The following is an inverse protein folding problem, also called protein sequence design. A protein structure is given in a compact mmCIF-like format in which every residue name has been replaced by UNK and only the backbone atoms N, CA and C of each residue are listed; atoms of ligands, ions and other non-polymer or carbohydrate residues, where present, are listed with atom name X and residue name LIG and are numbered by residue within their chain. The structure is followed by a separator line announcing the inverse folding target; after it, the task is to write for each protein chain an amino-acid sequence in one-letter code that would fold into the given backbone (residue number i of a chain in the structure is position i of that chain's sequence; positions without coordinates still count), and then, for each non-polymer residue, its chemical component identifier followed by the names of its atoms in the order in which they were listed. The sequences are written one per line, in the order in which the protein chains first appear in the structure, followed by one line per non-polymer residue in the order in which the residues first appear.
data_IF_436643175551
#
_entry.id   IF_436643175551
#
_cell.length_a   1.000
_cell.length_b   1.000
_cell.length_c   1.000
_cell.angle_alpha   90.00
_cell.angle_beta   90.00
_cell.angle_gamma   90.00
#
_symmetry.space_group_name_H-M   'P 1'
#
loop_
_entity.id
_entity.type
_entity.pdbx_description
1 polymer ?
#
# COMPACT_ATOMS: atom_id res chain seq x y z
N UNK A 1 14.74 -1.55 -2.12
CA UNK A 1 14.03 -1.68 -3.58
C UNK A 1 15.02 -1.38 -4.85
N UNK A 2 15.90 -0.19 -4.88
CA UNK A 2 16.05 0.15 -6.03
C UNK A 2 17.51 -0.53 -6.60
N UNK A 3 18.41 -1.42 -5.60
CA UNK A 3 19.60 -2.42 -5.77
C UNK A 3 19.24 -3.51 -5.26
N UNK A 4 18.22 -4.06 -4.91
CA UNK A 4 17.64 -5.65 -5.22
C UNK A 4 15.88 -5.07 -4.74
N UNK A 5 15.40 -5.53 -6.00
CA UNK A 5 13.64 -5.27 -6.55
C UNK A 5 13.06 -6.93 -5.44
N UNK A 6 13.64 -7.87 -4.81
CA UNK A 6 13.16 -9.00 -4.18
C UNK A 6 12.93 -8.50 -2.89
N UNK A 7 11.59 -8.31 -2.85
CA UNK A 7 10.49 -7.87 -1.37
C UNK A 7 9.68 -9.01 -1.00
N UNK A 8 9.49 -9.20 0.62
CA UNK A 8 8.28 -9.68 1.30
C UNK A 8 7.52 -8.53 1.54
N UNK A 9 6.28 -9.02 1.80
CA UNK A 9 4.58 -8.07 1.82
C UNK A 9 3.94 -9.16 2.60
N UNK A 10 3.49 -8.41 3.84
CA UNK A 10 2.85 -8.83 5.21
C UNK A 10 1.77 -8.24 5.36
N UNK A 11 0.42 -8.45 5.42
CA UNK A 11 -1.21 -7.82 5.38
C UNK A 11 -1.51 -8.99 6.64
N UNK A 12 -1.80 -7.63 7.40
CA UNK A 12 -2.34 -8.08 8.87
C UNK A 12 -3.30 -7.62 9.69
N UNK A 13 -4.48 -7.77 10.48
CA UNK A 13 -4.80 -7.29 11.20
C UNK A 13 -4.25 -6.95 12.45
N UNK A 14 -5.08 -5.63 12.91
CA UNK A 14 -4.42 -5.19 14.56
C UNK A 14 -5.46 -5.92 15.47
N UNK A 15 -4.48 -6.90 15.65
CA UNK A 15 -5.17 -7.98 16.70
C UNK A 15 -4.80 -7.13 18.42
N UNK A 16 -5.42 -7.31 18.72
CA UNK A 16 -5.77 -7.24 20.47
C UNK A 16 -5.36 -8.49 21.34
N UNK A 17 -4.22 -8.15 21.03
CA UNK A 17 -3.87 -10.13 21.83
C UNK A 17 -3.67 -9.28 23.63
N UNK A 18 -4.72 -9.49 24.16
CA UNK A 18 -4.99 -9.43 25.68
C UNK A 18 -4.63 -10.46 26.25
N UNK A 19 -4.82 -12.01 25.65
CA UNK A 19 -4.47 -12.71 26.73
C UNK A 19 -3.26 -13.49 25.69
N UNK A 20 -2.40 -14.33 26.88
CA UNK A 20 -1.45 -15.17 26.36
C UNK A 20 -1.46 -16.20 25.07
N UNK A 21 -2.55 -16.61 25.09
CA UNK A 21 -3.17 -18.03 23.60
C UNK A 21 -3.56 -16.93 22.35
N UNK A 22 -3.75 -15.88 22.08
CA UNK A 22 -4.67 -14.49 21.58
C UNK A 22 -4.11 -14.86 20.12
N UNK A 23 -2.31 -15.26 20.46
CA UNK A 23 -1.61 -15.34 18.85
C UNK A 23 -2.29 -16.22 18.19
N UNK A 24 -3.18 -17.09 19.01
CA UNK A 24 -3.65 -17.98 17.81
C UNK A 24 -4.53 -17.43 16.59
N UNK A 25 -5.25 -16.55 17.46
CA UNK A 25 -6.51 -15.12 16.26
C UNK A 25 -5.19 -14.36 15.38
N UNK A 26 -4.31 -14.47 14.98
CA UNK A 26 -3.80 -13.82 13.74
C UNK A 26 -3.66 -14.69 12.62
N UNK A 27 -4.38 -13.97 11.73
CA UNK A 27 -4.30 -14.32 10.04
C UNK A 27 -3.78 -13.14 9.24
N UNK A 28 -3.43 -13.58 8.24
CA UNK A 28 -3.00 -12.78 7.28
C UNK A 28 -2.15 -13.40 5.97
N UNK A 29 -2.03 -12.33 4.99
CA UNK A 29 -1.30 -12.54 4.07
C UNK A 29 0.53 -12.38 3.70
N UNK A 30 0.94 -13.34 4.07
CA UNK A 30 2.30 -12.63 3.55
C UNK A 30 2.59 -13.68 1.70
N UNK A 31 3.42 -13.05 1.00
CA UNK A 31 3.92 -12.73 -0.08
C UNK A 31 5.13 -12.52 -0.57
N UNK A 32 5.76 -13.58 -1.55
CA UNK A 32 7.34 -12.85 -1.76
C UNK A 32 7.19 -12.24 -3.16
N UNK A 33 7.68 -11.31 -3.36
CA UNK A 33 7.46 -10.64 -4.74
C UNK A 33 8.91 -9.56 -5.33
N UNK A 34 8.48 -8.98 -6.24
CA UNK A 34 9.73 -8.47 -6.93
C UNK A 34 8.93 -6.88 -7.14
N UNK A 35 9.28 -5.97 -6.67
CA UNK A 35 9.52 -4.53 -6.30
C UNK A 35 9.62 -3.37 -7.80
N UNK A 36 9.15 -2.49 -8.58
CA UNK A 36 9.70 -2.07 -9.39
C UNK A 36 9.14 -0.58 -9.66
N UNK A 37 9.87 0.65 -9.74
CA UNK A 37 9.54 1.48 -9.40
C UNK A 37 8.39 2.18 -10.61
N UNK A 38 7.36 3.04 -10.29
CA UNK A 38 6.56 3.38 -11.54
C UNK A 38 6.92 4.99 -12.21
N UNK A 39 7.22 4.33 -13.23
CA UNK A 39 7.79 5.38 -14.23
C UNK A 39 7.00 5.59 -15.35
N UNK A 40 6.19 5.18 -16.20
CA UNK A 40 5.35 5.43 -17.05
C UNK A 40 3.74 6.21 -15.94
N UNK A 41 3.53 7.42 -16.79
CA UNK A 41 2.52 8.71 -16.01
C UNK A 41 1.31 8.12 -15.77
N UNK A 42 0.90 6.80 -16.92
CA UNK A 42 -0.62 6.31 -16.64
C UNK A 42 -0.61 5.22 -15.32
N UNK A 43 0.10 4.47 -15.24
CA UNK A 43 0.57 3.67 -14.02
C UNK A 43 0.20 4.41 -12.85
N UNK A 44 1.64 5.72 -12.83
CA UNK A 44 1.91 6.60 -11.43
C UNK A 44 0.03 7.38 -11.59
N UNK A 45 -0.70 7.93 -12.53
CA UNK A 45 -1.73 8.59 -12.63
C UNK A 45 -3.34 7.42 -12.11
N UNK A 46 -2.68 5.99 -12.58
CA UNK A 46 -3.47 4.83 -11.89
C UNK A 46 -3.62 4.25 -10.30
N UNK A 47 -2.17 4.86 -9.78
CA UNK A 47 -1.83 4.54 -8.28
C UNK A 47 -2.28 5.91 -7.99
N UNK A 48 -2.22 7.02 -7.92
CA UNK A 48 -2.42 8.35 -7.53
C UNK A 48 -3.90 8.27 -7.38
N UNK A 49 -4.72 7.69 -8.03
CA UNK A 49 -6.12 7.59 -8.18
C UNK A 49 -6.13 6.46 -6.96
N UNK A 50 -6.06 5.67 -6.85
CA UNK A 50 -6.11 4.51 -6.05
C UNK A 50 -6.30 4.91 -4.61
N UNK A 51 -4.77 5.18 -4.32
CA UNK A 51 -4.70 5.93 -2.70
C UNK A 51 -5.12 7.03 -2.60
N UNK A 52 -5.26 8.44 -3.39
CA UNK A 52 -5.99 9.08 -3.10
C UNK A 52 -7.34 8.92 -2.88
N UNK A 53 -8.31 8.03 -3.19
CA UNK A 53 -9.83 7.52 -2.79
C UNK A 53 -9.59 6.86 -1.35
N UNK A 54 -8.52 6.24 -1.54
CA UNK A 54 -8.48 5.37 0.00
C UNK A 54 -8.33 6.49 1.47
N UNK A 55 -7.31 6.72 0.46
CA UNK A 55 -6.49 8.28 1.88
C UNK A 55 -7.06 9.53 1.75
N UNK A 56 -8.26 10.54 1.44
CA UNK A 56 -8.27 11.67 0.43
C UNK A 56 -7.86 12.74 0.98
N UNK A 57 -7.17 12.92 2.44
CA UNK A 57 -6.24 13.71 3.52
C UNK A 57 -4.84 13.91 2.31
N UNK A 58 -4.75 12.90 1.49
CA UNK A 58 -3.62 13.24 1.06
C UNK A 58 -3.23 13.68 -0.68
N UNK A 59 -4.52 13.99 -0.70
CA UNK A 59 -4.76 14.83 -1.99
C UNK A 59 -3.83 15.82 -2.80
N UNK A 60 -3.56 16.57 -1.57
CA UNK A 60 -2.68 18.03 -2.03
C UNK A 60 -1.60 17.62 -1.69
N UNK A 61 -0.99 16.64 -1.06
CA UNK A 61 0.60 16.57 -0.96
C UNK A 61 0.66 15.24 -2.23
N UNK A 62 -0.18 14.31 -2.88
CA UNK A 62 0.06 13.62 -4.21
C UNK A 62 0.11 14.99 -5.47
N UNK A 63 -0.82 15.76 -5.16
CA UNK A 63 -1.08 16.91 -6.08
C UNK A 63 0.67 17.52 -6.38
N UNK A 64 0.97 18.13 -5.17
CA UNK A 64 2.44 18.57 -5.53
C UNK A 64 3.56 17.99 -6.00
N UNK A 65 3.24 16.77 -5.57
CA UNK A 65 4.47 15.64 -6.09
C UNK A 65 4.48 14.91 -7.55
N UNK A 66 3.38 14.96 -8.30
CA UNK A 66 3.40 14.37 -9.43
C UNK A 66 2.26 15.18 -10.18
N UNK A 67 3.07 16.11 -11.47
CA UNK A 67 2.72 16.75 -11.96
C UNK A 67 1.99 16.29 -13.50
N UNK A 68 0.95 15.01 -13.14
CA UNK A 68 0.97 14.33 -14.48
C UNK A 68 -0.80 14.70 -14.42
N UNK A 69 -1.04 15.16 -16.21
CA UNK A 69 -2.18 15.78 -16.68
C UNK A 69 -3.07 15.20 -16.18
N UNK A 70 -3.37 13.81 -16.60
CA UNK A 70 -4.15 12.80 -16.42
C UNK A 70 -4.92 12.43 -14.86
N UNK A 71 -4.41 13.02 -14.01
CA UNK A 71 -5.09 12.99 -12.93
C UNK A 71 -5.06 14.21 -11.93
N UNK A 72 -4.74 15.41 -12.27
CA UNK A 72 -4.55 16.85 -11.88
C UNK A 72 -6.37 17.53 -11.63
N UNK A 73 -7.04 17.01 -12.43
CA UNK A 73 -8.58 17.02 -12.54
C UNK A 73 -9.57 16.94 -10.94
N UNK A 74 -9.00 14.88 -11.14
CA UNK A 74 -9.36 14.57 -9.80
C UNK A 74 -9.04 14.66 -8.36
N UNK A 75 -7.54 15.03 -8.45
CA UNK A 75 -6.81 15.61 -7.02
C UNK A 75 -7.41 17.15 -6.85
N UNK A 76 -7.77 18.30 -7.66
CA UNK A 76 -8.40 18.87 -7.27
C UNK A 76 -9.20 18.82 -6.80
N UNK A 77 -10.59 18.06 -6.99
CA UNK A 77 -11.61 17.84 -6.84
C UNK A 77 -11.93 17.23 -5.12
N UNK A 78 -10.69 16.22 -4.77
CA UNK A 78 -10.60 15.71 -4.07
C UNK A 78 -10.28 16.82 -2.34
N UNK A 79 -9.13 17.77 -3.35
CA UNK A 79 -8.83 18.92 -1.99
C UNK A 79 -9.63 19.75 -2.09
N UNK A 80 -10.63 20.25 -2.63
CA UNK A 80 -11.59 20.84 -2.63
C UNK A 80 -12.91 20.29 -1.47
N UNK A 81 -12.69 19.21 -1.54
CA UNK A 81 -13.56 19.19 -0.46
C UNK A 81 -13.30 18.79 1.12
N UNK A 82 -11.61 18.80 1.07
CA UNK A 82 -10.63 19.08 2.11
C UNK A 82 -11.30 20.26 3.16
N UNK A 83 -12.58 20.13 4.46
CA UNK A 83 -12.23 21.44 4.91
C UNK A 83 -10.80 21.56 5.93
N UNK A 84 -10.25 20.70 6.16
CA UNK A 84 -8.55 20.94 7.12
C UNK A 84 -7.80 20.22 5.95
N UNK A 85 -6.55 21.63 6.05
CA UNK A 85 -5.06 20.74 5.14
C UNK A 85 -4.03 20.94 6.42
N UNK A 86 -3.78 19.16 6.73
CA UNK A 86 -2.70 19.24 7.42
C UNK A 86 -1.33 19.38 7.00
N UNK A 87 -0.77 19.80 7.85
CA UNK A 87 0.80 20.52 7.29
C UNK A 87 1.44 19.25 6.77
N UNK A 88 1.89 19.06 5.37
CA UNK A 88 2.83 18.06 4.90
C UNK A 88 4.21 18.98 4.39
N UNK A 89 5.13 18.07 5.06
CA UNK A 89 5.82 18.34 4.02
C UNK A 89 6.37 17.50 2.86
N UNK A 90 6.13 17.98 1.90
CA UNK A 90 6.27 16.93 0.53
C UNK A 90 8.18 17.24 0.57
N UNK A 91 8.39 15.64 0.25
CA UNK A 91 9.55 15.11 0.26
C UNK A 91 9.60 15.12 -1.17
N UNK A 92 10.05 15.60 -2.62
CA UNK A 92 10.27 15.48 -3.85
C UNK A 92 10.51 13.75 -4.15
N UNK A 93 11.89 13.13 -3.37
CA UNK A 93 11.89 12.21 -3.36
C UNK A 93 11.04 10.70 -3.86
N UNK A 94 9.89 10.41 -3.24
CA UNK A 94 8.79 9.70 -2.91
C UNK A 94 8.39 9.48 -4.11
N UNK A 95 8.75 7.97 -4.59
CA UNK A 95 8.16 7.63 -5.55
C UNK A 95 6.96 6.49 -5.05
N UNK A 96 5.75 5.71 -6.27
CA UNK A 96 5.40 4.41 -6.45
C UNK A 96 6.51 3.83 -7.38
N UNK A 97 5.74 2.44 -6.37
CA UNK A 97 6.57 1.11 -6.42
C UNK A 97 5.42 0.00 -6.74
N UNK A 98 5.43 -0.25 -7.79
CA UNK A 98 4.36 -1.35 -7.91
C UNK A 98 5.07 -3.33 -7.43
N UNK A 99 4.75 -3.83 -6.44
CA UNK A 99 4.89 -4.69 -6.25
C UNK A 99 4.22 -6.29 -6.89
N UNK A 100 5.24 -7.03 -7.48
CA UNK A 100 4.56 -8.01 -8.01
C UNK A 100 4.75 -9.68 -7.53
N UNK A 101 3.50 -9.97 -6.86
CA UNK A 101 3.48 -11.49 -6.21
C UNK A 101 4.16 -12.52 -6.84
N UNK A 102 4.59 -13.22 -6.64
CA UNK A 102 5.87 -14.25 -7.09
C UNK A 102 5.32 -15.43 -6.60
N UNK A 103 4.99 -15.19 -5.22
CA UNK A 103 4.43 -16.68 -4.51
C UNK A 103 3.63 -15.85 -3.48
N UNK A 104 2.30 -16.64 -2.58
CA UNK A 104 1.13 -16.00 -1.90
C UNK A 104 0.87 -17.00 -0.82
N UNK A 105 0.66 -16.82 0.38
CA UNK A 105 0.51 -17.47 1.91
C UNK A 105 -0.18 -17.32 2.24
N UNK A 106 -1.72 -17.40 2.82
CA UNK A 106 -2.01 -17.33 3.74
C UNK A 106 -1.45 -17.76 5.30
N UNK A 107 -1.47 -17.41 6.12
CA UNK A 107 -1.04 -17.77 7.73
C UNK A 107 -2.65 -17.36 8.20
N UNK A 108 -2.59 -19.06 8.71
CA UNK A 108 -3.44 -19.22 9.98
C UNK A 108 -2.90 -20.09 10.79
N UNK A 109 -3.22 -19.15 12.32
CA UNK A 109 -2.44 -19.65 13.27
C UNK A 109 -3.60 -20.32 14.53
N UNK A 110 -4.65 -20.16 13.64
CA UNK A 110 -5.52 -21.22 14.71
C UNK A 110 -5.56 -22.56 14.43
N UNK A 111 -5.10 -23.14 13.18
CA UNK A 111 -4.87 -24.55 12.92
C UNK A 111 -3.10 -24.89 13.53
N UNK A 112 -2.20 -24.20 13.31
CA UNK A 112 -1.14 -24.22 14.21
C UNK A 112 0.17 -22.96 14.39
N UNK A 113 0.72 -23.20 14.98
CA UNK A 113 2.03 -22.20 14.66
C UNK A 113 2.55 -21.86 13.30
N UNK A 114 2.40 -20.57 12.96
CA UNK A 114 2.63 -20.00 11.78
C UNK A 114 2.19 -20.54 10.43
N UNK A 115 1.16 -21.54 10.58
CA UNK A 115 0.55 -22.20 9.41
C UNK A 115 0.55 -21.44 8.26
N UNK A 116 1.45 -21.50 7.15
CA UNK A 116 1.03 -21.09 5.95
C UNK A 116 1.15 -22.12 5.45
N UNK A 117 -0.24 -21.47 4.13
CA UNK A 117 -1.09 -21.96 3.20
C UNK A 117 -0.76 -21.42 1.85
N UNK A 118 0.18 -22.07 0.94
CA UNK A 118 -0.13 -21.39 -0.63
C UNK A 118 -1.13 -21.20 -1.16
N UNK A 119 -1.36 -20.21 -1.47
CA UNK A 119 -2.46 -19.56 -2.80
C UNK A 119 -2.50 -20.11 -3.80
N UNK A 120 -2.82 -20.71 -4.89
CA UNK A 120 -2.38 -21.01 -6.26
C UNK A 120 -3.30 -19.68 -7.21
N UNK A 121 -2.69 -18.71 -7.88
CA UNK A 121 -3.33 -18.26 -8.94
C UNK A 121 -2.87 -17.70 -9.73
#
# INVERSE_FOLDING_TARGET
IARNPHVAITIDEDYSLENPNDWRKVKGVQMEGVAEMLTADEEISRAVKVYARKYPFTALYLKAMFSVPGVMSFLNKLADKLKFIPDFTASSENKFYKATPTRIWFVDNETSFEKRQEVIF
#
